data_IF_182026596491
#
_entry.id   IF_182026596491
#
_cell.length_a   1.000
_cell.length_b   1.000
_cell.length_c   1.000
_cell.angle_alpha   90.00
_cell.angle_beta   90.00
_cell.angle_gamma   90.00
#
_symmetry.space_group_name_H-M   'P 1'
#
loop_
_entity.id
_entity.type
_entity.pdbx_description
1 polymer ?
#
# COMPACT_ATOMS: atom_id res chain seq x y z
N UNK A 1 5.99 2.32 -10.89
CA UNK A 1 5.30 2.69 -11.93
C UNK A 1 3.89 3.08 -11.77
N UNK A 2 3.17 2.31 -10.97
CA UNK A 2 1.96 2.57 -10.53
C UNK A 2 1.23 3.50 -9.63
N UNK A 3 2.18 3.63 -8.55
CA UNK A 3 1.45 5.25 -8.04
C UNK A 3 1.76 6.09 -8.63
N UNK A 4 2.41 6.54 -9.86
CA UNK A 4 2.40 7.41 -10.92
C UNK A 4 1.26 7.72 -11.84
N UNK A 5 0.96 6.41 -12.06
CA UNK A 5 -0.22 6.03 -13.07
C UNK A 5 -1.67 6.80 -12.38
N UNK A 6 -1.61 6.16 -10.76
CA UNK A 6 -2.67 5.98 -10.49
C UNK A 6 -2.87 7.84 -9.98
N UNK A 7 -1.63 8.48 -9.63
CA UNK A 7 -1.46 9.94 -9.33
C UNK A 7 -2.38 10.85 -10.73
N UNK A 8 -1.86 9.71 -11.79
CA UNK A 8 -2.02 10.69 -12.79
C UNK A 8 -3.97 11.31 -13.13
N UNK A 9 -4.28 9.64 -13.70
CA UNK A 9 -5.29 9.46 -13.19
C UNK A 9 -6.29 9.90 -12.39
N UNK A 10 -5.86 10.27 -11.07
CA UNK A 10 -6.86 11.04 -10.07
C UNK A 10 -6.66 12.45 -10.22
N UNK A 11 -5.55 13.12 -10.54
CA UNK A 11 -5.23 14.42 -11.36
C UNK A 11 -5.90 14.81 -12.48
N UNK A 12 -5.94 13.63 -13.55
CA UNK A 12 -6.95 13.76 -14.71
C UNK A 12 -8.51 14.14 -14.59
N UNK A 13 -9.36 13.07 -13.13
CA UNK A 13 -10.23 12.87 -12.92
C UNK A 13 -10.97 14.70 -12.19
N UNK A 14 -9.99 15.12 -11.19
CA UNK A 14 -10.17 15.76 -10.97
C UNK A 14 -10.20 17.42 -11.32
N UNK A 15 -9.64 17.61 -12.78
CA UNK A 15 -9.50 18.65 -13.81
C UNK A 15 -8.12 19.20 -13.50
N UNK A 16 -6.82 18.75 -12.65
CA UNK A 16 -6.11 19.77 -12.31
C UNK A 16 -4.90 20.01 -13.82
N UNK A 17 -4.62 20.77 -13.95
CA UNK A 17 -3.27 21.19 -14.50
C UNK A 17 -2.11 21.18 -14.03
N UNK A 18 -1.70 20.09 -14.79
CA UNK A 18 -0.04 19.34 -14.45
C UNK A 18 0.69 19.50 -15.70
N UNK A 19 1.89 19.32 -15.45
CA UNK A 19 3.24 18.83 -16.73
C UNK A 19 4.11 17.82 -16.71
N UNK A 20 4.00 16.75 -17.05
CA UNK A 20 5.41 15.60 -16.95
C UNK A 20 6.26 15.59 -17.56
N UNK A 21 7.56 15.66 -16.81
CA UNK A 21 9.20 15.68 -17.07
C UNK A 21 9.39 16.90 -18.00
N UNK A 22 8.84 17.79 -18.03
CA UNK A 22 8.71 19.07 -18.75
C UNK A 22 9.92 20.25 -18.45
N UNK A 23 10.93 19.38 -17.76
CA UNK A 23 12.43 20.01 -17.54
C UNK A 23 12.33 21.46 -17.93
N UNK A 24 12.34 21.69 -19.25
CA UNK A 24 12.61 23.08 -19.80
C UNK A 24 11.30 24.23 -18.85
N UNK A 25 9.95 23.57 -18.32
CA UNK A 25 9.52 24.51 -18.01
C UNK A 25 9.84 24.71 -16.43
N UNK A 26 10.27 23.30 -16.22
CA UNK A 26 10.64 24.08 -14.35
C UNK A 26 11.79 24.83 -14.10
N UNK A 27 13.12 24.61 -15.24
CA UNK A 27 13.97 25.87 -15.77
C UNK A 27 13.70 27.36 -15.43
N UNK A 28 12.78 27.17 -16.63
CA UNK A 28 12.63 29.14 -16.35
C UNK A 28 11.34 29.24 -15.42
N UNK A 29 10.56 28.53 -14.31
CA UNK A 29 9.90 28.63 -13.66
C UNK A 29 9.92 28.58 -12.04
N UNK A 30 11.62 29.00 -11.39
CA UNK A 30 11.75 28.19 -10.44
C UNK A 30 10.87 28.41 -9.22
N UNK A 31 9.97 28.98 -9.31
CA UNK A 31 9.68 29.28 -8.22
C UNK A 31 8.08 28.48 -8.31
N UNK A 32 8.17 27.72 -9.48
CA UNK A 32 6.71 26.74 -9.35
C UNK A 32 7.61 25.39 -8.39
N UNK A 33 6.51 24.73 -7.45
CA UNK A 33 6.83 23.43 -6.97
C UNK A 33 7.30 22.29 -7.71
N UNK A 34 8.38 21.61 -7.97
CA UNK A 34 8.21 20.30 -8.89
C UNK A 34 8.03 19.13 -8.07
N UNK A 35 7.47 18.67 -8.66
CA UNK A 35 6.57 16.95 -7.89
C UNK A 35 7.49 15.92 -8.20
N UNK A 36 8.50 15.27 -7.54
CA UNK A 36 8.99 14.25 -7.96
C UNK A 36 8.78 12.57 -7.44
N UNK A 37 7.90 12.14 -8.18
CA UNK A 37 7.56 10.84 -7.81
C UNK A 37 8.35 9.86 -8.52
N UNK A 38 8.85 8.79 -7.75
CA UNK A 38 9.32 7.89 -7.97
C UNK A 38 11.05 7.67 -7.35
N UNK A 39 12.18 7.54 -8.29
CA UNK A 39 13.57 7.10 -7.76
C UNK A 39 14.16 8.12 -7.80
N UNK A 40 15.28 8.44 -6.52
CA UNK A 40 15.75 9.45 -6.49
C UNK A 40 16.80 10.33 -7.77
N UNK A 41 17.34 9.31 -8.10
CA UNK A 41 17.97 9.68 -9.64
C UNK A 41 17.49 10.83 -10.75
N UNK A 42 15.90 11.27 -10.67
CA UNK A 42 15.51 12.17 -10.94
C UNK A 42 16.07 13.47 -10.71
N UNK A 43 16.53 13.87 -9.07
CA UNK A 43 17.15 14.59 -8.74
C UNK A 43 18.83 15.24 -9.19
N UNK A 44 18.95 13.97 -10.17
CA UNK A 44 20.47 14.25 -10.24
C UNK A 44 20.48 14.80 -12.54
N UNK A 45 19.11 15.05 -12.36
CA UNK A 45 18.92 15.32 -13.75
C UNK A 45 18.90 17.18 -14.07
N UNK A 46 18.47 17.50 -13.23
CA UNK A 46 19.16 19.13 -12.85
C UNK A 46 19.64 19.39 -11.79
N UNK A 47 19.93 20.94 -12.05
CA UNK A 47 20.59 21.88 -10.98
C UNK A 47 19.13 22.44 -10.13
N UNK A 48 18.25 21.78 -9.71
CA UNK A 48 16.99 22.42 -9.03
C UNK A 48 17.03 23.58 -8.09
N UNK A 49 16.29 24.53 -8.63
CA UNK A 49 15.89 25.77 -8.00
C UNK A 49 14.58 25.86 -7.45
N UNK A 50 13.74 24.75 -8.05
CA UNK A 50 12.16 25.05 -7.20
C UNK A 50 12.29 24.12 -6.48
N UNK A 51 11.16 24.76 -5.22
CA UNK A 51 11.10 23.79 -4.21
C UNK A 51 10.13 22.21 -4.55
N UNK A 52 10.89 21.66 -3.87
CA UNK A 52 10.28 20.00 -4.18
C UNK A 52 9.73 19.24 -3.14
N UNK A 53 8.85 18.80 -3.12
CA UNK A 53 7.82 18.35 -3.25
C UNK A 53 7.94 16.38 -3.38
N UNK A 54 8.64 15.73 -2.66
CA UNK A 54 9.92 14.33 -2.89
C UNK A 54 8.52 13.40 -2.43
N UNK A 55 8.45 11.93 -3.07
CA UNK A 55 7.87 11.06 -2.92
C UNK A 55 6.44 10.60 -3.52
N UNK A 56 6.14 10.06 -3.40
CA UNK A 56 6.70 8.47 -2.93
C UNK A 56 7.13 7.83 -3.35
N UNK A 57 7.48 6.17 -2.92
CA UNK A 57 8.36 5.24 -3.38
C UNK A 57 9.99 5.63 -4.22
N UNK A 58 10.44 6.30 -3.12
CA UNK A 58 11.98 7.05 -3.93
C UNK A 58 13.16 6.45 -2.78
N UNK A 59 13.28 6.45 -1.22
CA UNK A 59 13.71 5.76 -0.65
C UNK A 59 13.31 4.48 0.20
N UNK A 60 14.05 3.40 0.69
CA UNK A 60 13.00 2.33 1.75
C UNK A 60 13.51 3.55 3.05
N UNK A 61 14.74 3.81 3.39
CA UNK A 61 15.05 4.59 4.66
C UNK A 61 15.51 5.74 4.68
N UNK A 62 15.39 7.21 5.37
CA UNK A 62 16.53 8.22 5.28
C UNK A 62 18.16 7.72 5.31
N UNK A 63 18.35 6.49 6.23
CA UNK A 63 19.98 6.44 6.47
C UNK A 63 20.61 6.59 4.48
N UNK A 64 19.58 5.81 3.35
CA UNK A 64 20.35 6.35 2.29
C UNK A 64 20.76 7.50 1.81
N UNK A 65 19.88 8.28 2.74
CA UNK A 65 20.64 10.11 2.03
C UNK A 65 20.10 10.72 3.35
N UNK A 66 21.10 10.72 4.63
CA UNK A 66 20.53 11.78 5.60
C UNK A 66 20.60 13.05 5.49
N UNK A 67 21.87 13.58 4.29
CA UNK A 67 21.52 15.01 4.30
C UNK A 67 20.80 15.57 2.98
N UNK A 68 20.00 14.90 2.44
CA UNK A 68 18.76 15.02 1.22
C UNK A 68 18.82 16.52 1.51
N UNK A 69 17.95 16.98 2.58
CA UNK A 69 17.49 18.26 2.75
C UNK A 69 18.19 19.15 2.22
N UNK A 70 19.87 19.01 3.10
CA UNK A 70 21.37 19.86 2.79
C UNK A 70 21.16 20.30 1.41
N UNK A 71 21.45 19.17 0.78
CA UNK A 71 22.04 18.97 -0.87
C UNK A 71 20.63 19.73 -1.45
N UNK A 72 19.56 19.18 -1.41
CA UNK A 72 18.82 20.02 -2.74
C UNK A 72 17.60 20.47 -1.66
N UNK A 73 17.11 21.25 -2.74
CA UNK A 73 15.54 22.56 -2.22
C UNK A 73 14.33 21.93 -1.84
N UNK A 74 14.65 20.44 -1.64
CA UNK A 74 13.27 19.58 -1.02
C UNK A 74 12.50 20.11 0.20
N UNK A 75 11.54 20.10 0.37
CA UNK A 75 10.55 21.18 1.05
C UNK A 75 10.01 20.22 1.90
N UNK A 76 9.60 18.84 1.51
CA UNK A 76 8.62 17.84 2.40
C UNK A 76 9.01 16.54 1.36
N UNK A 77 8.69 15.20 2.04
CA UNK A 77 8.74 14.39 1.68
C UNK A 77 7.83 13.36 1.83
N UNK A 78 6.78 12.44 1.23
CA UNK A 78 6.09 11.94 0.65
C UNK A 78 6.42 9.85 1.30
N UNK A 79 5.59 10.17 2.25
CA UNK A 79 5.51 8.59 2.63
C UNK A 79 4.16 8.06 2.59
N UNK A 80 4.15 6.22 2.21
CA UNK A 80 2.78 5.89 1.91
C UNK A 80 2.28 5.71 2.96
N UNK A 81 2.15 5.43 4.00
CA UNK A 81 2.04 4.85 4.85
C UNK A 81 2.16 4.99 6.93
N UNK A 82 1.45 5.48 8.05
CA UNK A 82 1.41 6.05 8.47
C UNK A 82 2.84 5.56 9.51
N UNK A 83 3.02 4.15 9.84
CA UNK A 83 4.46 3.98 10.78
C UNK A 83 5.72 4.02 10.18
N UNK A 84 5.51 4.34 8.30
CA UNK A 84 6.35 4.84 7.66
C UNK A 84 6.88 6.43 7.99
N UNK A 85 5.91 6.49 8.16
CA UNK A 85 6.77 7.93 8.68
C UNK A 85 6.88 8.30 10.28
N UNK A 86 6.10 7.23 11.29
CA UNK A 86 6.76 7.43 12.55
C UNK A 86 8.59 7.39 12.16
N UNK A 87 8.31 5.34 11.68
CA UNK A 87 10.64 5.56 11.26
C UNK A 87 11.26 6.67 10.90
N UNK A 88 9.99 7.68 9.95
CA UNK A 88 11.40 8.63 9.09
C UNK A 88 11.47 9.61 9.82
N UNK A 89 10.39 10.17 10.81
CA UNK A 89 10.28 11.38 11.77
C UNK A 89 11.41 11.69 12.46
N UNK A 90 12.50 10.51 13.06
CA UNK A 90 13.57 11.14 13.55
C UNK A 90 14.56 11.45 12.98
N UNK A 91 14.97 11.39 11.78
CA UNK A 91 15.59 11.71 10.51
C UNK A 91 15.08 13.54 9.66
N UNK A 92 14.18 13.64 9.26
CA UNK A 92 13.72 14.58 8.67
C UNK A 92 12.30 15.17 9.32
N UNK A 93 12.39 15.17 10.80
CA UNK A 93 10.82 15.60 11.28
C UNK A 93 9.54 16.00 10.96
N UNK A 94 9.29 17.13 10.69
CA UNK A 94 7.65 17.25 10.28
C UNK A 94 7.96 17.64 8.77
N UNK A 95 9.26 17.92 8.09
CA UNK A 95 9.42 17.37 6.76
C UNK A 95 8.66 16.14 6.00
N UNK A 96 8.17 15.14 6.70
CA UNK A 96 8.14 14.07 6.34
C UNK A 96 6.23 13.77 6.24
N UNK A 97 5.29 13.63 5.41
CA UNK A 97 4.18 13.67 5.66
C UNK A 97 3.26 12.09 5.08
N UNK A 98 2.35 11.73 5.20
CA UNK A 98 2.02 10.49 4.65
C UNK A 98 1.10 10.76 3.88
N UNK A 99 0.73 10.23 2.45
CA UNK A 99 0.15 10.63 1.25
C UNK A 99 -0.10 9.08 0.22
N UNK A 100 -1.05 8.12 0.61
CA UNK A 100 -1.41 6.99 0.03
C UNK A 100 -1.90 7.44 -1.49
N UNK A 101 -1.18 6.32 -2.51
CA UNK A 101 -1.71 6.59 -3.65
C UNK A 101 -3.39 6.11 -3.77
N UNK A 102 -4.21 6.39 -4.81
CA UNK A 102 -5.86 6.39 -4.71
C UNK A 102 -5.93 4.74 -5.81
N UNK A 103 -7.09 4.41 -5.25
CA UNK A 103 -7.12 3.16 -6.15
C UNK A 103 -7.94 3.42 -7.17
N UNK A 104 -8.31 2.92 -8.29
CA UNK A 104 -9.16 3.03 -9.23
C UNK A 104 -10.35 2.19 -9.03
N UNK A 105 -11.51 2.98 -8.62
CA UNK A 105 -12.64 1.96 -7.95
C UNK A 105 -13.76 1.83 -9.04
N UNK A 106 -13.40 2.46 -10.52
CA UNK A 106 -13.88 1.90 -11.46
C UNK A 106 -13.23 0.72 -12.17
N UNK A 107 -12.29 0.39 -12.15
CA UNK A 107 -11.54 -0.54 -12.94
C UNK A 107 -11.69 -1.70 -11.59
N UNK A 108 -11.51 -1.50 -10.12
CA UNK A 108 -11.07 -2.58 -9.03
C UNK A 108 -12.87 -2.61 -8.79
N UNK A 109 -13.84 -3.09 -9.31
CA UNK A 109 -15.03 -3.11 -9.29
C UNK A 109 -15.40 -4.85 -8.57
N UNK A 110 -16.69 -4.47 -7.71
CA UNK A 110 -16.79 -5.67 -6.95
C UNK A 110 -17.87 -6.58 -7.91
N UNK A 111 -17.64 -8.26 -7.69
CA UNK A 111 -18.05 -8.98 -9.18
C UNK A 111 -19.48 -9.07 -8.67
N UNK A 112 -20.39 -9.66 -9.55
CA UNK A 112 -22.03 -10.35 -8.97
C UNK A 112 -21.47 -11.68 -8.49
N UNK A 113 -22.49 -11.84 -7.35
CA UNK A 113 -22.34 -12.74 -6.21
C UNK A 113 -22.29 -14.13 -6.96
N UNK A 114 -22.67 -14.16 -8.05
CA UNK A 114 -23.24 -15.63 -8.66
C UNK A 114 -21.77 -15.76 -9.30
N UNK A 115 -21.18 -15.09 -9.20
CA UNK A 115 -19.54 -15.16 -10.40
C UNK A 115 -18.49 -15.63 -8.87
N UNK A 116 -18.70 -16.38 -7.55
CA UNK A 116 -18.07 -16.18 -6.66
C UNK A 116 -17.80 -17.71 -6.16
N UNK A 117 -17.37 -18.51 -7.35
CA UNK A 117 -17.06 -20.25 -7.20
C UNK A 117 -15.47 -20.22 -5.83
N UNK A 118 -15.38 -19.55 -5.56
CA UNK A 118 -13.95 -20.09 -5.00
C UNK A 118 -14.59 -19.42 -3.55
N UNK A 119 -13.89 -20.13 -2.40
CA UNK A 119 -14.35 -19.45 -0.79
C UNK A 119 -13.41 -18.58 -0.99
N UNK A 120 -11.95 -18.94 -0.64
CA UNK A 120 -11.17 -17.83 -0.44
C UNK A 120 -9.63 -17.56 -1.38
N UNK A 121 -9.42 -16.59 -1.72
CA UNK A 121 -7.57 -16.29 -2.34
C UNK A 121 -7.14 -16.63 -1.47
N UNK A 122 -6.06 -17.30 -1.00
CA UNK A 122 -4.82 -17.14 -0.30
C UNK A 122 -3.94 -16.55 -1.27
N UNK A 123 -3.38 -15.09 -0.98
CA UNK A 123 -2.42 -14.17 -1.14
C UNK A 123 -1.23 -14.20 -0.45
N UNK A 124 -0.29 -14.54 -0.98
CA UNK A 124 1.00 -14.96 -0.61
C UNK A 124 1.70 -13.81 -0.69
N UNK A 125 2.63 -13.09 0.36
CA UNK A 125 3.26 -12.19 -0.07
C UNK A 125 4.65 -11.76 0.77
N UNK A 126 5.11 -13.23 1.69
CA UNK A 126 5.79 -13.32 1.81
C UNK A 126 6.97 -12.73 0.99
N UNK A 127 7.87 -12.18 2.20
CA UNK A 127 9.20 -11.69 1.14
C UNK A 127 10.60 -12.25 1.46
N UNK A 128 10.46 -11.80 3.05
CA UNK A 128 11.70 -12.39 4.11
C UNK A 128 11.22 -13.81 4.76
N UNK A 129 12.51 -14.73 4.79
CA UNK A 129 12.74 -15.35 5.95
C UNK A 129 11.40 -16.72 5.18
N UNK A 130 11.32 -17.20 4.19
CA UNK A 130 10.19 -17.65 4.04
C UNK A 130 10.34 -19.20 4.04
N UNK A 131 11.90 -19.93 4.10
CA UNK A 131 11.85 -21.29 4.48
C UNK A 131 11.71 -21.06 6.09
N UNK A 132 11.66 -20.29 6.71
CA UNK A 132 10.65 -20.43 8.44
C UNK A 132 9.40 -20.25 8.52
N UNK A 133 9.13 -19.50 7.71
CA UNK A 133 7.79 -18.75 7.63
C UNK A 133 6.49 -20.08 7.01
N UNK A 134 7.35 -20.58 5.91
CA UNK A 134 6.40 -21.31 5.37
C UNK A 134 5.57 -22.32 5.83
N UNK A 135 6.51 -23.66 7.18
CA UNK A 135 5.92 -24.46 7.76
C UNK A 135 4.99 -24.35 9.06
N UNK A 136 5.31 -22.68 9.59
CA UNK A 136 4.81 -22.66 10.82
C UNK A 136 3.74 -21.44 10.56
N UNK A 137 3.48 -21.16 9.23
CA UNK A 137 2.62 -20.27 9.00
C UNK A 137 1.46 -20.46 7.57
N UNK A 138 2.11 -20.66 6.80
CA UNK A 138 1.35 -20.65 5.37
C UNK A 138 1.37 -22.30 5.01
N UNK A 139 1.60 -23.11 5.62
CA UNK A 139 0.94 -24.48 5.49
C UNK A 139 -0.39 -24.75 6.64
N UNK A 140 0.17 -24.35 7.82
CA UNK A 140 -1.00 -24.07 8.63
C UNK A 140 -2.12 -23.90 8.38
N UNK A 141 -1.87 -22.71 7.66
CA UNK A 141 -3.35 -21.78 7.08
C UNK A 141 -3.88 -22.93 5.80
N UNK A 142 -3.02 -23.24 4.79
CA UNK A 142 -3.89 -24.75 4.17
C UNK A 142 -4.13 -25.63 4.76
N UNK A 143 -3.78 -26.23 5.39
CA UNK A 143 -4.39 -27.10 6.33
C UNK A 143 -5.76 -26.67 7.27
N UNK A 144 -5.79 -25.58 7.95
CA UNK A 144 -7.29 -24.74 8.35
C UNK A 144 -7.97 -24.87 7.04
N UNK A 145 -7.73 -24.41 6.01
CA UNK A 145 -8.44 -24.38 4.94
C UNK A 145 -9.18 -25.52 4.38
N UNK A 146 -7.92 -27.00 4.36
CA UNK A 146 -8.47 -28.27 3.79
C UNK A 146 -9.42 -29.10 4.76
N UNK A 147 -9.39 -28.92 6.39
CA UNK A 147 -9.76 -29.25 6.92
C UNK A 147 -11.20 -28.48 7.33
N UNK A 148 -11.55 -27.44 7.10
CA UNK A 148 -12.76 -26.57 6.66
C UNK A 148 -13.61 -26.63 6.26
N UNK A 149 -13.38 -27.79 4.77
CA UNK A 149 -13.78 -28.39 3.54
C UNK A 149 -14.06 -26.61 2.80
N UNK A 150 -13.24 -25.91 2.71
CA UNK A 150 -13.34 -24.57 1.65
C UNK A 150 -12.65 -24.69 0.29
N UNK A 151 -13.03 -24.23 -0.56
CA UNK A 151 -12.53 -24.11 -1.87
C UNK A 151 -11.33 -22.87 -1.53
N UNK A 152 -9.98 -22.99 -1.87
CA UNK A 152 -9.30 -21.98 -2.25
C UNK A 152 -8.08 -22.01 -3.42
N UNK A 153 -8.02 -21.39 -3.43
CA UNK A 153 -6.69 -20.44 -4.76
C UNK A 153 -5.76 -20.06 -4.29
N UNK A 154 -4.43 -19.86 -4.37
CA UNK A 154 -3.19 -19.61 -4.06
C UNK A 154 -2.85 -18.86 -5.07
N UNK A 155 -2.49 -17.13 -4.53
CA UNK A 155 -1.49 -16.63 -5.66
C UNK A 155 -0.36 -16.03 -4.67
N UNK A 156 1.14 -16.36 -5.53
CA UNK A 156 2.00 -15.74 -4.59
C UNK A 156 2.37 -14.49 -5.43
N UNK A 157 2.73 -13.58 -4.63
CA UNK A 157 3.00 -12.04 -5.28
C UNK A 157 4.41 -11.78 -6.13
N UNK A 158 4.41 -10.92 -7.18
CA UNK A 158 5.88 -11.67 -8.20
C UNK A 158 5.66 -12.63 -9.54
N UNK A 159 4.24 -14.08 -9.27
CA UNK A 159 4.61 -15.16 -9.82
C UNK A 159 2.97 -15.04 -10.50
N UNK A 160 2.38 -13.80 -10.90
CA UNK A 160 1.12 -13.10 -11.29
C UNK A 160 1.06 -11.90 -12.45
N UNK A 161 0.00 -11.69 -13.63
CA UNK A 161 0.02 -10.75 -13.98
C UNK A 161 -1.39 -9.92 -13.53
N UNK A 162 -1.78 -8.73 -13.80
CA UNK A 162 -2.73 -7.85 -12.80
C UNK A 162 -4.03 -8.60 -13.49
N UNK A 163 -4.11 -9.20 -14.46
CA UNK A 163 -5.58 -9.62 -15.03
C UNK A 163 -5.37 -10.99 -14.33
N UNK A 164 -4.45 -11.91 -14.27
CA UNK A 164 -4.68 -12.81 -12.82
C UNK A 164 -5.01 -13.06 -11.59
N UNK A 165 -4.88 -11.96 -11.08
CA UNK A 165 -5.31 -11.13 -10.02
C UNK A 165 -6.51 -10.43 -9.86
N UNK A 166 -6.77 -9.78 -10.93
CA UNK A 166 -8.19 -9.56 -10.89
C UNK A 166 -9.38 -10.43 -11.49
N UNK A 167 -9.13 -11.18 -12.11
CA UNK A 167 -9.89 -12.76 -12.36
C UNK A 167 -10.31 -13.49 -10.93
N UNK A 168 -9.29 -13.76 -10.20
CA UNK A 168 -9.30 -14.27 -8.82
C UNK A 168 -9.76 -13.51 -8.04
N UNK A 169 -9.22 -11.85 -7.84
CA UNK A 169 -10.53 -11.17 -6.78
C UNK A 169 -12.09 -11.75 -7.75
N UNK A 170 -12.56 -11.87 -8.62
CA UNK A 170 -13.94 -11.75 -9.55
C UNK A 170 -14.76 -12.54 -8.69
N UNK A 171 -13.70 -13.69 -8.59
CA UNK A 171 -14.10 -15.29 -8.31
C UNK A 171 -14.36 -15.81 -6.76
N UNK A 172 -13.19 -15.24 -6.05
CA UNK A 172 -13.31 -15.60 -4.52
C UNK A 172 -14.00 -14.52 -3.65
N UNK A 173 -14.62 -15.54 -2.47
CA UNK A 173 -15.59 -14.28 -2.13
C UNK A 173 -14.44 -13.70 -0.82
N UNK A 174 -13.70 -14.43 -0.19
CA UNK A 174 -13.01 -13.46 0.68
C UNK A 174 -11.14 -13.86 0.40
N UNK A 175 -10.33 -13.08 1.08
CA UNK A 175 -8.92 -13.42 0.98
C UNK A 175 -8.30 -13.20 2.17
N UNK A 176 -7.62 -14.29 2.17
CA UNK A 176 -6.18 -14.23 3.25
C UNK A 176 -5.03 -13.58 3.05
N UNK A 177 -4.51 -12.35 3.65
CA UNK A 177 -3.47 -11.75 2.89
C UNK A 177 -2.58 -11.96 3.96
N UNK A 178 -1.24 -12.26 3.59
CA UNK A 178 0.17 -12.54 4.04
C UNK A 178 0.96 -11.87 3.26
N UNK A 179 1.63 -11.22 4.53
CA UNK A 179 2.66 -10.07 3.78
C UNK A 179 3.20 -9.64 5.80
N UNK A 180 4.48 -9.68 5.44
CA UNK A 180 4.94 -9.03 6.93
C UNK A 180 4.59 -7.93 7.37
N UNK A 181 4.83 -6.66 6.27
CA UNK A 181 4.72 -5.82 6.37
C UNK A 181 4.48 -5.37 4.90
N UNK A 182 3.25 -3.81 4.47
CA UNK A 182 2.88 -3.11 3.91
C UNK A 182 3.13 -1.61 4.19
N UNK A 183 4.07 -0.73 2.96
CA UNK A 183 4.06 0.49 3.19
C UNK A 183 2.48 1.29 2.76
N UNK A 184 2.18 0.38 1.55
CA UNK A 184 0.69 1.24 1.58
C UNK A 184 -0.28 -0.40 1.28
N UNK A 185 0.13 -1.37 0.40
CA UNK A 185 -0.56 -2.52 0.27
C UNK A 185 -1.47 -2.45 -0.78
N UNK A 186 -1.28 -1.50 -1.98
CA UNK A 186 -2.26 -1.57 -3.12
C UNK A 186 -2.92 -2.75 -3.48
N UNK A 187 -2.35 -3.73 -3.89
CA UNK A 187 -3.04 -5.54 -4.10
C UNK A 187 -3.99 -5.59 -2.60
N UNK A 188 -3.63 -5.60 -1.66
CA UNK A 188 -4.95 -5.74 -0.62
C UNK A 188 -6.25 -4.59 -1.10
N UNK A 189 -5.64 -3.20 -1.00
CA UNK A 189 -6.66 -2.16 -1.31
C UNK A 189 -7.69 -2.49 -2.25
N UNK A 190 -6.56 -3.11 -3.32
CA UNK A 190 -8.02 -3.67 -4.83
C UNK A 190 -8.77 -4.72 -4.49
N UNK A 191 -8.59 -5.80 -3.33
CA UNK A 191 -8.96 -6.61 -3.20
C UNK A 191 -10.40 -6.12 -2.14
N UNK A 192 -9.85 -4.78 -1.52
CA UNK A 192 -11.31 -4.02 -0.43
C UNK A 192 -12.31 -3.40 -1.76
N UNK A 193 -11.48 -3.34 -2.87
CA UNK A 193 -12.58 -2.17 -3.81
C UNK A 193 -13.18 -3.26 -4.53
N UNK A 194 -12.45 -4.74 -5.01
CA UNK A 194 -13.79 -5.51 -5.38
C UNK A 194 -15.04 -6.24 -4.39
N UNK A 195 -14.94 -5.28 -3.04
CA UNK A 195 -15.86 -6.21 -2.22
C UNK A 195 -15.21 -7.10 -1.48
N UNK A 196 -14.19 -7.68 -1.81
CA UNK A 196 -13.21 -8.86 -0.89
C UNK A 196 -13.07 -8.37 0.67
N UNK A 197 -13.65 -9.17 1.66
CA UNK A 197 -13.47 -9.27 2.83
C UNK A 197 -12.15 -9.63 3.14
N UNK A 198 -11.18 -9.09 4.06
CA UNK A 198 -9.93 -9.75 4.13
C UNK A 198 -9.73 -10.64 5.63
N UNK A 199 -9.08 -11.85 5.79
CA UNK A 199 -8.57 -12.06 7.01
C UNK A 199 -6.68 -11.94 7.26
N UNK A 200 -5.93 -10.64 7.23
CA UNK A 200 -5.00 -10.01 7.10
C UNK A 200 -4.29 -11.23 8.25
N UNK A 201 -2.90 -11.61 8.17
CA UNK A 201 -1.97 -11.78 9.09
C UNK A 201 -1.11 -10.16 9.42
N UNK A 202 -1.20 -9.71 10.50
CA UNK A 202 -0.92 -8.37 10.99
C UNK A 202 0.03 -8.65 12.00
N UNK A 203 1.20 -9.17 12.19
CA UNK A 203 2.24 -9.26 13.83
C UNK A 203 2.60 -8.39 14.80
N UNK A 204 2.79 -6.92 13.82
CA UNK A 204 2.80 -5.86 14.10
C UNK A 204 4.74 -5.32 14.64
N UNK A 205 5.07 -6.68 14.65
CA UNK A 205 6.91 -6.91 14.57
C UNK A 205 7.86 -5.59 13.87
N UNK A 206 9.18 -6.06 13.86
CA UNK A 206 9.59 -5.48 13.30
C UNK A 206 9.82 -5.20 11.70
N UNK A 207 10.26 -3.88 11.27
CA UNK A 207 10.22 -3.86 9.79
C UNK A 207 11.62 -4.87 9.30
N UNK A 208 11.09 -5.67 8.66
CA UNK A 208 12.25 -6.80 8.68
C UNK A 208 13.17 -6.67 6.85
N UNK A 209 13.17 -5.53 6.41
CA UNK A 209 14.11 -5.94 5.14
C UNK A 209 15.39 -5.92 5.99
N UNK A 210 16.04 -7.39 4.93
CA UNK A 210 17.46 -7.22 5.13
C UNK A 210 18.39 -6.77 4.77
N UNK A 211 18.14 -5.29 4.00
CA UNK A 211 19.57 -4.39 3.94
C UNK A 211 19.60 -3.52 4.47
N UNK A 212 18.52 -3.57 5.80
CA UNK A 212 18.43 -3.05 7.19
C UNK A 212 18.80 -3.19 8.21
N UNK A 213 17.49 -4.33 8.26
CA UNK A 213 17.36 -5.17 9.68
C UNK A 213 18.31 -5.92 10.01
N UNK A 214 18.54 -6.32 10.80
CA UNK A 214 18.90 -6.10 12.42
C UNK A 214 19.91 -4.73 12.74
N UNK A 215 20.80 -5.19 11.64
CA UNK A 215 21.86 -3.63 12.17
C UNK A 215 22.10 -2.02 11.69
N UNK A 216 21.47 -2.06 10.55
CA UNK A 216 21.04 -0.57 10.18
C UNK A 216 19.91 0.37 10.99
N UNK A 217 18.99 -0.63 10.97
CA UNK A 217 17.60 -0.06 11.33
C UNK A 217 16.62 -1.03 12.29
N UNK A 218 16.35 -0.75 13.49
CA UNK A 218 15.26 -1.44 14.04
C UNK A 218 13.87 -0.85 14.65
N UNK A 219 12.64 -0.76 13.99
CA UNK A 219 11.97 0.10 13.70
C UNK A 219 10.37 -1.29 14.43
N UNK A 220 9.79 -0.75 14.85
CA UNK A 220 8.57 -1.68 15.16
C UNK A 220 7.30 -0.23 16.16
N UNK A 221 6.22 -1.09 15.97
CA UNK A 221 5.34 -1.85 15.04
C UNK A 221 5.59 -1.33 13.20
N UNK A 222 5.64 -2.47 12.77
CA UNK A 222 5.09 -1.87 11.72
C UNK A 222 3.51 -2.96 11.36
N UNK A 223 2.77 -2.31 10.05
CA UNK A 223 1.76 -3.24 9.65
C UNK A 223 1.60 -3.72 8.28
N UNK A 224 0.75 -4.80 7.95
CA UNK A 224 0.73 -5.64 6.81
C UNK A 224 -0.50 -4.90 6.39
N UNK A 225 -1.46 -4.14 6.89
CA UNK A 225 -2.78 -3.28 6.37
C UNK A 225 -2.75 -2.24 6.69
N UNK A 226 -2.16 -1.29 6.48
CA UNK A 226 -1.81 0.15 7.24
C UNK A 226 -3.13 1.23 6.90
N UNK A 227 -3.92 0.72 6.28
CA UNK A 227 -5.03 1.35 5.61
C UNK A 227 -6.35 0.30 6.21
N UNK A 228 -6.66 0.55 6.84
CA UNK A 228 -7.82 -0.62 7.52
C UNK A 228 -8.69 -0.34 8.56
N UNK A 229 -9.87 -0.75 8.77
CA UNK A 229 -10.99 -0.93 9.83
C UNK A 229 -11.42 -1.80 9.45
N UNK A 230 -12.30 -2.35 10.93
CA UNK A 230 -13.35 -3.39 10.76
C UNK A 230 -14.28 -4.00 9.28
N UNK A 231 -14.69 -2.82 9.03
CA UNK A 231 -14.70 -3.03 7.60
C UNK A 231 -14.41 -3.73 6.55
N UNK A 232 -13.45 -3.77 6.79
CA UNK A 232 -11.94 -4.33 5.71
C UNK A 232 -12.14 -5.94 6.26
N UNK A 233 -12.73 -6.84 7.23
CA UNK A 233 -12.17 -7.77 7.41
C UNK A 233 -11.42 -7.82 9.18
N UNK A 234 -11.20 -9.15 9.26
CA UNK A 234 -10.27 -9.09 10.48
C UNK A 234 -8.68 -9.36 10.69
N UNK A 235 -7.62 -9.21 11.54
CA UNK A 235 -6.69 -9.68 11.48
C UNK A 235 -6.24 -10.29 12.48
N UNK A 236 -5.39 -11.43 12.24
CA UNK A 236 -4.67 -12.13 13.29
C UNK A 236 -3.26 -12.10 13.36
N UNK A 237 -2.65 -12.13 14.73
CA UNK A 237 -1.04 -11.94 14.85
C UNK A 237 -0.16 -13.25 14.82
N UNK A 238 -0.67 -14.31 15.65
CA UNK A 238 0.23 -15.59 15.43
C UNK A 238 -0.91 -16.52 15.05
N UNK A 239 -0.16 -17.74 14.89
CA UNK A 239 -0.98 -18.98 14.19
C UNK A 239 -1.87 -19.72 14.86
N UNK A 240 -1.63 -19.16 16.52
CA UNK A 240 -2.44 -19.83 17.10
C UNK A 240 -3.80 -19.35 17.64
N UNK A 241 -3.71 -18.40 17.37
CA UNK A 241 -4.90 -17.25 16.69
C UNK A 241 -5.56 -17.70 15.68
N UNK A 242 -5.34 -18.17 14.74
CA UNK A 242 -6.17 -18.42 13.55
C UNK A 242 -7.26 -18.83 14.14
N UNK A 243 -7.39 -20.26 14.63
CA UNK A 243 -7.99 -21.60 15.22
C UNK A 243 -9.81 -21.01 15.37
N UNK A 244 -9.51 -19.63 16.44
CA UNK A 244 -10.58 -18.82 16.51
C UNK A 244 -10.64 -17.58 15.66
N UNK A 245 -10.06 -16.87 14.88
CA UNK A 245 -10.16 -15.87 13.93
C UNK A 245 -10.93 -16.31 12.78
N UNK A 246 -10.22 -17.46 12.10
CA UNK A 246 -10.68 -18.31 10.90
C UNK A 246 -12.44 -18.54 11.13
N UNK A 247 -12.75 -19.11 11.79
CA UNK A 247 -14.26 -19.18 12.13
C UNK A 247 -15.47 -18.13 11.89
N UNK A 248 -14.88 -17.26 13.09
CA UNK A 248 -15.14 -15.46 13.44
C UNK A 248 -15.63 -15.30 12.10
N UNK A 249 -14.06 -15.02 11.31
CA UNK A 249 -14.46 -14.38 10.20
C UNK A 249 -15.17 -14.81 8.75
N UNK A 250 -15.38 -16.24 8.94
CA UNK A 250 -16.16 -16.94 7.70
C UNK A 250 -17.15 -16.60 8.36
N UNK A 251 -17.57 -16.63 9.08
CA UNK A 251 -19.29 -16.77 9.28
C UNK A 251 -19.84 -15.11 9.57
N UNK A 252 -18.89 -14.28 9.56
CA UNK A 252 -19.11 -12.90 9.49
C UNK A 252 -19.22 -12.39 7.78
N UNK A 253 -18.42 -12.79 7.01
CA UNK A 253 -18.15 -12.77 5.45
C UNK A 253 -19.46 -13.76 4.79
N UNK A 254 -20.09 -14.54 5.30
CA UNK A 254 -21.42 -15.54 4.88
C UNK A 254 -22.45 -14.68 5.32
N UNK A 255 -22.86 -13.96 6.07
CA UNK A 255 -23.72 -12.65 6.68
C UNK A 255 -23.98 -11.88 6.14
N UNK A 256 -22.69 -11.11 5.67
CA UNK A 256 -22.50 -9.95 4.69
C UNK A 256 -21.89 -9.05 5.70
N UNK A 257 -21.11 -8.64 7.05
CA UNK A 257 -21.11 -8.47 8.05
C UNK A 257 -19.70 -7.15 7.80
N UNK A 258 -19.21 -7.92 6.72
CA UNK A 258 -17.82 -6.82 6.24
C UNK A 258 -18.60 -5.75 4.81
N UNK A 259 -18.06 -4.27 4.89
CA UNK A 259 -18.49 -3.74 3.48
C UNK A 259 -17.30 -3.29 3.38
N UNK A 260 -15.99 -4.00 2.81
CA UNK A 260 -14.85 -3.22 2.51
C UNK A 260 -14.29 -2.45 1.38
N UNK A 261 -15.51 -2.08 0.58
CA UNK A 261 -15.43 -1.42 -0.41
C UNK A 261 -15.92 -0.09 -0.15
N UNK A 262 -16.98 -0.01 0.58
CA UNK A 262 -17.32 1.60 1.17
C UNK A 262 -16.12 2.42 2.00
N UNK A 263 -15.23 1.25 2.89
CA UNK A 263 -13.62 2.31 2.94
C UNK A 263 -13.36 2.42 2.17
N UNK A 264 -12.67 1.82 1.02
CA UNK A 264 -12.09 2.11 -0.71
C UNK A 264 -12.25 3.40 -0.83
N UNK A 265 -13.80 3.03 -0.95
CA UNK A 265 -14.65 4.78 -1.58
C UNK A 265 -14.76 6.16 -0.54
N UNK A 266 -14.88 5.27 0.57
CA UNK A 266 -14.61 6.76 1.73
C UNK A 266 -13.47 7.08 2.05
N UNK A 267 -12.23 6.29 1.94
CA UNK A 267 -10.63 7.12 1.89
C UNK A 267 -9.79 6.71 0.76
N UNK A 268 -9.96 5.92 -0.07
CA UNK A 268 -8.20 5.95 -1.12
C UNK A 268 -9.41 6.16 -2.90
N UNK A 269 -10.28 6.34 -3.22
CA UNK A 269 -10.50 7.00 -4.24
C UNK A 269 -8.87 7.55 -5.12
N UNK A 270 -8.56 7.33 -6.16
CA UNK A 270 -7.95 8.13 -7.36
C UNK A 270 -8.33 9.63 -6.83
N UNK A 271 -9.77 10.13 -7.08
CA UNK A 271 -10.10 11.72 -6.72
C UNK A 271 -9.39 12.26 -5.24
N UNK A 272 -9.72 11.59 -4.10
CA UNK A 272 -9.77 11.94 -3.12
C UNK A 272 -7.99 11.67 -2.79
N UNK A 273 -7.26 10.81 -2.87
CA UNK A 273 -5.95 10.85 -2.62
C UNK A 273 -5.05 12.26 -3.68
N UNK A 274 -5.80 12.16 -4.76
CA UNK A 274 -5.06 13.18 -5.74
C UNK A 274 -5.78 15.11 -5.11
N UNK A 275 -6.60 14.90 -4.60
CA UNK A 275 -7.27 16.08 -3.79
C UNK A 275 -5.73 16.07 -2.57
N UNK A 276 -5.72 15.29 -1.91
CA UNK A 276 -4.56 15.17 -0.59
C UNK A 276 -3.29 15.50 -1.34
N UNK A 277 -2.72 15.34 -2.58
CA UNK A 277 -1.49 15.16 -3.52
C UNK A 277 -1.61 17.18 -3.54
N UNK A 278 -2.52 17.39 -4.46
CA UNK A 278 -2.76 18.94 -4.49
C UNK A 278 -2.84 19.91 -2.79
N UNK A 279 -3.29 19.43 -1.66
CA UNK A 279 -3.16 19.99 -0.77
C UNK A 279 -1.18 20.18 -0.42
N UNK A 280 -1.08 19.00 0.02
CA UNK A 280 0.66 19.05 0.28
C UNK A 280 1.55 19.88 -1.24
N UNK A 281 0.81 20.26 -2.31
CA UNK A 281 1.48 21.04 -3.32
C UNK A 281 1.77 22.39 -2.78
N UNK A 282 -0.15 22.89 -2.49
CA UNK A 282 -0.76 24.09 -2.32
C UNK A 282 0.10 24.40 -0.86
N UNK A 283 0.19 23.24 0.27
CA UNK A 283 1.35 24.27 1.75
C UNK A 283 2.84 24.33 1.41
N UNK A 284 3.38 24.01 -0.04
CA UNK A 284 4.80 24.29 0.03
C UNK A 284 4.85 25.91 -0.83
N UNK A 285 3.95 26.09 -1.69
CA UNK A 285 3.52 27.51 -1.97
C UNK A 285 3.50 29.23 -1.16
N UNK A 286 2.79 28.43 0.13
CA UNK A 286 2.28 29.54 1.20
C UNK A 286 3.31 29.61 2.23
N UNK A 287 4.30 28.85 2.06
CA UNK A 287 4.85 28.94 3.26
C UNK A 287 6.80 29.76 2.57
#
# INVERSE_FOLDING_TARGET
MRVFLNLRAGLDRIGACYRVNDYGYAVKNPAVTACIVGKPHVLDRLEWKNPILFGAAVFSHPIDDPELFQRRPIRKVLVPGAWMKEMWKPFWNDSVAVWPVGIDTARWVAAEPARKSTDVLLYDKIMWDRDRLEPILIEPIRQVLRESGRSFREIRYGQYVEEQFRLALSECRSMIFLCEHETQGIAYQQALSCNVPILAWDHGGYWQDPSYFPHKVKFQPVSSVPYWDQRCGRTFAAIDELENAWPAFWDECRSGGFSPRDYILENLTLEKCASAYLHHVRSLSDA
#
